data_IF_482505971193
#
_entry.id   IF_482505971193
#
_cell.length_a   1.000
_cell.length_b   1.000
_cell.length_c   1.000
_cell.angle_alpha   90.00
_cell.angle_beta   90.00
_cell.angle_gamma   90.00
#
_symmetry.space_group_name_H-M   'P 1'
#
loop_
_entity.id
_entity.type
_entity.pdbx_description
1 polymer ?
#
# COMPACT_ATOMS: atom_id res chain seq x y z
N UNK A 1 -5.92 22.70 -2.97
CA UNK A 1 -4.52 22.10 -2.83
C UNK A 1 -4.49 20.13 -2.37
N UNK A 2 -3.27 20.25 -2.12
CA UNK A 2 -3.28 18.75 -1.84
C UNK A 2 -3.58 18.45 0.04
N UNK A 3 -3.07 19.35 0.70
CA UNK A 3 -3.51 18.99 2.21
C UNK A 3 -5.16 19.54 2.48
N UNK A 4 -5.98 20.38 1.45
CA UNK A 4 -7.65 20.02 1.59
C UNK A 4 -7.97 18.83 1.10
N UNK A 5 -7.54 18.23 0.34
CA UNK A 5 -7.87 16.67 -0.59
C UNK A 5 -7.47 15.69 0.99
N UNK A 6 -6.52 16.15 1.46
CA UNK A 6 -5.98 15.07 2.58
C UNK A 6 -7.13 15.43 3.74
N UNK A 7 -7.68 16.81 4.15
CA UNK A 7 -8.81 16.64 4.88
C UNK A 7 -10.11 16.26 4.58
N UNK A 8 -10.58 16.48 3.28
CA UNK A 8 -11.20 16.10 2.65
C UNK A 8 -11.57 14.57 2.68
N UNK A 9 -10.51 13.81 2.61
CA UNK A 9 -10.35 12.17 3.12
C UNK A 9 -10.27 11.78 3.87
N UNK A 10 -9.91 12.63 4.97
CA UNK A 10 -9.99 12.37 6.73
C UNK A 10 -11.32 12.46 7.09
N UNK A 11 -12.41 13.47 6.65
CA UNK A 11 -13.73 13.76 6.94
C UNK A 11 -14.58 12.59 6.14
N UNK A 12 -13.95 11.89 5.23
CA UNK A 12 -14.72 10.69 4.29
C UNK A 12 -14.47 9.66 5.07
N UNK A 13 -13.39 9.28 6.35
CA UNK A 13 -13.16 7.92 6.17
C UNK A 13 -14.08 7.06 6.86
N UNK A 14 -14.85 6.49 6.30
CA UNK A 14 -15.69 5.56 7.04
C UNK A 14 -15.87 4.25 8.41
N UNK A 15 -14.79 4.45 9.10
CA UNK A 15 -14.52 3.17 9.86
C UNK A 15 -14.01 4.28 11.03
N UNK A 16 -14.40 5.38 11.12
CA UNK A 16 -13.72 6.82 12.04
C UNK A 16 -14.48 6.27 13.85
N UNK A 17 -15.49 5.46 14.30
CA UNK A 17 -15.89 5.02 15.09
C UNK A 17 -15.40 3.15 15.40
N UNK A 18 -14.50 2.72 14.58
CA UNK A 18 -14.39 1.34 14.44
C UNK A 18 -12.84 1.19 14.25
N UNK A 19 -12.08 0.26 15.58
CA UNK A 19 -10.80 0.05 15.27
C UNK A 19 -10.68 -1.50 15.32
N UNK A 20 -9.85 -1.87 14.77
CA UNK A 20 -9.57 -3.24 14.96
C UNK A 20 -7.95 -4.24 14.59
N UNK A 21 -7.37 -3.86 15.34
CA UNK A 21 -5.66 -4.05 15.01
C UNK A 21 -5.31 -5.22 13.93
N UNK A 22 -6.24 -6.61 13.68
CA UNK A 22 -6.79 -7.67 12.98
C UNK A 22 -8.05 -8.20 12.82
N UNK A 23 -8.71 -7.89 11.63
CA UNK A 23 -7.82 -7.68 10.25
C UNK A 23 -8.09 -6.48 10.00
N UNK A 24 -8.49 -5.44 10.61
CA UNK A 24 -8.68 -3.92 10.66
C UNK A 24 -10.69 -4.01 11.30
N UNK A 25 -10.87 -2.38 10.87
CA UNK A 25 -10.27 -1.33 10.25
C UNK A 25 -8.87 -0.93 11.43
N UNK A 26 -7.96 -0.68 10.40
CA UNK A 26 -6.99 0.15 11.74
C UNK A 26 -5.97 1.11 10.71
N UNK A 27 -5.06 1.94 11.93
CA UNK A 27 -4.21 2.63 10.95
C UNK A 27 -3.89 2.67 9.89
N UNK A 28 -2.96 1.13 9.35
CA UNK A 28 -3.00 1.05 8.18
C UNK A 28 -4.16 0.94 7.01
N UNK A 29 -5.32 0.70 7.53
CA UNK A 29 -6.81 0.54 7.07
C UNK A 29 -7.34 2.58 6.53
N UNK A 30 -7.03 3.40 7.45
CA UNK A 30 -6.69 4.55 7.74
C UNK A 30 -5.44 5.03 6.61
N UNK A 31 -5.19 5.01 6.62
CA UNK A 31 -3.32 5.52 5.84
C UNK A 31 -4.06 4.83 3.99
N UNK A 32 -4.52 3.77 4.03
CA UNK A 32 -4.98 3.32 2.32
C UNK A 32 -6.25 3.97 2.09
N UNK A 33 -7.18 4.59 3.08
CA UNK A 33 -7.81 5.42 2.78
C UNK A 33 -7.60 6.65 1.75
N UNK A 34 -6.65 7.21 2.79
CA UNK A 34 -6.16 8.74 2.34
C UNK A 34 -5.19 8.57 0.71
N UNK A 35 -4.26 7.37 0.41
CA UNK A 35 -3.91 7.23 -0.36
C UNK A 35 -4.76 6.87 -1.50
N UNK A 36 -5.99 6.50 -1.49
CA UNK A 36 -6.94 6.20 -2.65
C UNK A 36 -7.89 7.67 -3.09
N UNK A 37 -7.90 8.23 -1.95
CA UNK A 37 -8.96 9.90 -2.00
C UNK A 37 -7.64 10.49 -2.50
N UNK A 38 -6.12 10.38 -2.35
CA UNK A 38 -5.06 11.27 -2.63
C UNK A 38 -4.33 11.19 -3.09
N UNK A 39 -4.54 9.84 -4.75
CA UNK A 39 -3.83 9.36 -5.39
C UNK A 39 -2.48 9.96 -6.22
N UNK A 40 -2.15 11.39 -5.69
CA UNK A 40 -0.75 12.15 -5.82
C UNK A 40 0.03 12.24 -4.82
N UNK A 41 -0.05 11.93 -3.45
CA UNK A 41 0.44 11.28 -2.50
C UNK A 41 1.32 9.99 -2.70
N UNK A 42 1.19 9.40 -3.99
CA UNK A 42 1.77 8.12 -4.82
C UNK A 42 2.05 7.24 -3.24
N UNK A 43 0.78 6.94 -2.30
CA UNK A 43 1.31 5.78 -0.88
C UNK A 43 1.54 4.54 -1.04
N UNK A 44 2.77 4.18 -1.10
CA UNK A 44 3.10 2.55 -1.27
C UNK A 44 3.17 2.10 -0.33
N UNK A 45 2.26 1.34 0.27
CA UNK A 45 2.41 0.41 1.92
C UNK A 45 2.67 -0.48 1.16
N UNK A 46 3.63 -1.15 2.76
CA UNK A 46 4.36 -2.50 2.66
C UNK A 46 3.48 -3.42 2.37
N UNK A 47 3.65 -4.12 1.70
CA UNK A 47 2.82 -5.16 2.30
C UNK A 47 2.44 -6.16 3.97
N UNK A 48 3.39 -6.06 4.43
CA UNK A 48 3.52 -6.06 6.40
C UNK A 48 2.40 -5.07 6.65
N UNK A 49 2.11 -3.86 6.09
CA UNK A 49 1.28 -3.01 6.53
C UNK A 49 -0.23 -3.50 6.69
N UNK A 50 -0.46 -4.67 8.31
CA UNK A 50 -1.62 -5.60 7.75
C UNK A 50 -3.00 -4.39 8.18
N UNK A 51 -4.09 -4.54 7.91
CA UNK A 51 -4.96 -3.83 7.45
C UNK A 51 -5.32 -2.97 6.23
N UNK A 52 -3.95 -2.60 5.35
CA UNK A 52 -4.37 -1.79 4.01
C UNK A 52 -4.89 -1.92 3.35
N UNK A 53 -5.20 -3.51 2.82
CA UNK A 53 -6.22 -4.04 2.18
C UNK A 53 -7.60 -4.26 2.60
N UNK A 54 -7.98 -3.97 3.86
CA UNK A 54 -9.34 -3.99 4.69
C UNK A 54 -10.05 -3.53 3.87
N UNK A 55 -11.42 -4.29 3.71
CA UNK A 55 -12.78 -4.21 2.56
C UNK A 55 -13.70 -4.82 3.25
N UNK A 56 -14.76 -4.16 4.08
CA UNK A 56 -15.97 -5.22 3.97
C UNK A 56 -16.38 -6.00 3.39
N UNK A 57 -16.90 -7.25 3.32
CA UNK A 57 -17.28 -8.10 3.09
C UNK A 57 -18.40 -7.73 1.54
N UNK A 58 -18.97 -6.77 2.20
CA UNK A 58 -20.34 -6.52 0.89
C UNK A 58 -19.74 -5.77 -0.37
N UNK A 59 -18.41 -5.15 -0.35
CA UNK A 59 -17.61 -4.15 -1.21
C UNK A 59 -16.23 -4.97 -1.75
N UNK A 60 -15.73 -5.75 -1.54
CA UNK A 60 -15.00 -6.33 -1.45
C UNK A 60 -13.90 -6.10 -2.76
N UNK A 61 -14.57 -5.11 -3.95
CA UNK A 61 -13.58 -4.60 -5.21
C UNK A 61 -13.36 -3.24 -4.68
N UNK A 62 -11.92 -2.26 -4.56
CA UNK A 62 -11.83 -1.42 -4.73
C UNK A 62 -10.44 -0.76 -5.41
N UNK A 63 -10.00 0.44 -5.55
CA UNK A 63 -8.32 1.08 -6.08
C UNK A 63 -7.54 0.59 -4.76
N UNK A 64 -6.45 0.17 -5.28
CA UNK A 64 -5.30 -0.39 -4.05
C UNK A 64 -4.73 1.61 -3.63
N UNK A 65 -4.10 0.89 -2.15
CA UNK A 65 -3.99 2.55 -1.66
C UNK A 65 -3.14 3.48 -2.43
N UNK A 66 -2.17 3.26 -3.58
CA UNK A 66 -1.73 4.41 -4.59
C UNK A 66 -2.74 4.98 -5.58
N UNK A 67 -3.95 4.61 -5.34
CA UNK A 67 -5.05 5.02 -6.32
C UNK A 67 -4.76 4.21 -7.37
N UNK A 68 -4.27 3.54 -8.03
CA UNK A 68 -3.92 2.75 -9.56
C UNK A 68 -3.92 1.85 -9.61
N UNK A 69 -5.08 0.39 -10.04
CA UNK A 69 -4.96 -0.49 -10.04
C UNK A 69 -6.62 -1.04 -9.35
N UNK A 70 -6.29 -2.43 -9.22
CA UNK A 70 -7.84 -3.29 -8.70
C UNK A 70 -6.98 -3.82 -7.47
N UNK A 71 -7.90 -3.84 -6.30
CA UNK A 71 -7.60 -4.68 -5.48
C UNK A 71 -8.89 -5.59 -4.88
N UNK A 72 -8.65 -6.42 -4.77
CA UNK A 72 -9.71 -7.49 -4.00
C UNK A 72 -9.48 -7.74 -2.64
N UNK A 73 -10.53 -7.65 -1.76
CA UNK A 73 -10.34 -7.57 -0.32
C UNK A 73 -11.48 -8.47 0.04
N UNK A 74 -11.23 -9.34 1.06
CA UNK A 74 -12.37 -10.53 1.59
C UNK A 74 -12.11 -10.24 3.20
N UNK A 75 -12.82 -9.31 3.76
CA UNK A 75 -12.51 -8.76 4.97
C UNK A 75 -11.75 -8.66 5.77
N UNK A 76 -10.78 -8.22 5.33
CA UNK A 76 -9.15 -8.36 5.45
C UNK A 76 -8.06 -9.37 5.81
N UNK A 77 -9.08 -10.89 5.63
CA UNK A 77 -8.63 -12.32 5.72
C UNK A 77 -7.66 -12.80 4.69
N UNK A 78 -8.43 -12.13 3.20
CA UNK A 78 -7.40 -12.13 1.83
C UNK A 78 -7.40 -10.92 1.19
N UNK A 79 -6.45 -11.24 0.10
CA UNK A 79 -6.40 -9.58 -0.30
C UNK A 79 -5.64 -10.29 -1.56
N UNK A 80 -5.92 -9.61 -3.13
CA UNK A 80 -5.33 -9.40 -3.95
C UNK A 80 -4.85 -8.54 -4.42
N UNK A 81 -3.68 -7.35 -4.65
CA UNK A 81 -3.47 -5.67 -5.70
C UNK A 81 -3.01 -6.11 -6.60
N UNK A 82 -3.52 -5.83 -7.50
CA UNK A 82 -2.74 -5.67 -9.07
C UNK A 82 -2.94 -4.04 -9.53
N UNK A 83 -1.45 -3.83 -9.15
CA UNK A 83 -0.90 -2.51 -9.80
C UNK A 83 0.11 -2.48 -10.30
N UNK A 84 0.22 -1.12 -11.80
CA UNK A 84 1.77 -0.83 -12.01
C UNK A 84 2.52 -0.21 -11.33
N UNK A 85 2.18 -0.18 -9.93
CA UNK A 85 3.11 0.58 -8.49
C UNK A 85 2.95 -0.50 -7.88
N UNK A 86 1.76 -0.57 -6.91
CA UNK A 86 2.33 -2.26 -6.06
C UNK A 86 3.13 -3.20 -6.68
N UNK A 87 2.68 -3.33 -8.17
CA UNK A 87 2.76 -4.84 -8.76
C UNK A 87 1.59 -5.79 -8.50
N UNK A 88 2.06 -7.05 -8.00
CA UNK A 88 1.14 -7.97 -7.76
C UNK A 88 1.37 -8.22 -6.48
N UNK A 89 0.70 -8.25 -5.53
CA UNK A 89 0.44 -8.55 -4.31
C UNK A 89 -0.61 -9.15 -3.58
N UNK A 90 -0.79 -10.28 -2.84
CA UNK A 90 -1.47 -11.60 -2.22
C UNK A 90 -0.95 -11.35 -0.40
N UNK A 91 -2.32 -11.22 0.11
CA UNK A 91 -2.40 -11.59 1.42
C UNK A 91 -3.35 -12.73 1.61
N UNK A 92 -2.75 -13.06 2.38
CA UNK A 92 -3.66 -14.40 3.23
C UNK A 92 -3.22 -14.54 4.69
N UNK A 93 -4.66 -14.12 5.74
CA UNK A 93 -4.55 -14.31 6.97
C UNK A 93 -3.23 -13.14 7.63
N UNK A 94 -3.07 -12.33 7.35
CA UNK A 94 -2.12 -11.54 7.17
C UNK A 94 -0.72 -11.05 6.96
N UNK A 95 -0.50 -12.26 6.32
CA UNK A 95 0.66 -13.15 5.28
C UNK A 95 1.14 -12.61 4.12
N UNK A 96 1.44 -11.19 4.05
CA UNK A 96 1.34 -10.98 2.25
C UNK A 96 3.05 -11.14 1.65
N UNK A 97 2.27 -10.95 0.63
CA UNK A 97 3.80 -11.84 -0.31
C UNK A 97 3.56 -10.64 -1.70
N UNK A 98 4.54 -9.89 -2.70
CA UNK A 98 4.50 -9.31 -3.47
C UNK A 98 5.73 -9.20 -4.42
N UNK A 99 5.17 -9.44 -5.86
CA UNK A 99 6.01 -9.14 -6.75
C UNK A 99 5.89 -7.48 -7.41
N UNK A 100 7.14 -6.54 -7.19
CA UNK A 100 7.35 -5.67 -7.65
C UNK A 100 7.88 -5.53 -8.99
N UNK A 101 6.72 -4.48 -10.43
CA UNK A 101 7.46 -4.75 -11.37
C UNK A 101 8.02 -3.92 -11.67
N UNK A 102 8.29 -2.33 -10.92
CA UNK A 102 8.97 -1.23 -11.03
C UNK A 102 10.74 -1.36 -10.82
N UNK A 103 10.53 -2.26 -9.50
CA UNK A 103 12.07 -2.54 -8.86
C UNK A 103 11.72 -4.29 -8.91
N UNK A 104 12.77 -4.81 -9.52
CA UNK A 104 12.02 -6.55 -9.62
C UNK A 104 12.90 -7.13 -8.11
N UNK A 105 11.67 -7.14 -7.74
CA UNK A 105 12.05 -7.78 -5.83
C UNK A 105 10.79 -8.37 -6.12
N UNK A 106 11.21 -9.70 -4.90
CA UNK A 106 10.09 -10.12 -4.25
C UNK A 106 9.59 -9.63 -2.94
N UNK A 107 8.91 -9.62 -2.37
CA UNK A 107 8.27 -8.42 -1.15
C UNK A 107 7.89 -9.93 -0.29
N UNK A 108 8.32 -10.60 0.76
CA UNK A 108 8.11 -11.14 1.45
C UNK A 108 7.61 -11.41 3.31
N UNK A 109 6.74 -11.90 3.63
CA UNK A 109 6.13 -11.80 5.04
C UNK A 109 7.66 -11.63 5.81
N UNK A 110 7.75 -11.00 7.07
CA UNK A 110 8.89 -11.31 7.74
C UNK A 110 10.42 -10.89 7.34
N UNK A 111 10.49 -11.26 6.47
CA UNK A 111 11.66 -11.07 5.24
C UNK A 111 12.28 -9.58 4.88
N UNK A 112 11.32 -9.27 4.40
CA UNK A 112 10.91 -8.19 3.46
C UNK A 112 11.20 -7.99 2.18
N UNK A 113 12.04 -7.28 1.57
CA UNK A 113 12.23 -6.99 -0.28
C UNK A 113 13.77 -7.96 -0.29
N UNK A 114 13.29 -8.65 -1.14
CA UNK A 114 14.44 -9.77 -1.60
C UNK A 114 14.94 -9.15 -3.36
N UNK A 115 15.92 -8.50 -3.77
CA UNK A 115 15.89 -8.55 -5.44
C UNK A 115 15.99 -10.03 -5.85
N UNK A 116 15.87 -9.90 -7.26
CA UNK A 116 16.18 -10.87 -8.37
C UNK A 116 17.13 -11.59 -8.22
N UNK A 117 18.34 -10.55 -7.79
CA UNK A 117 19.82 -11.22 -7.81
C UNK A 117 20.48 -11.69 -6.74
N UNK A 118 19.63 -11.49 -5.40
CA UNK A 118 19.95 -11.99 -4.58
C UNK A 118 20.94 -10.97 -3.73
N UNK A 119 20.75 -9.31 -3.92
CA UNK A 119 21.12 -8.26 -3.23
C UNK A 119 19.72 -7.66 -2.72
N UNK A 120 19.80 -7.60 -1.73
CA UNK A 120 18.92 -6.33 -0.75
C UNK A 120 18.45 -5.05 -1.79
N UNK A 121 17.61 -5.25 -2.72
CA UNK A 121 16.95 -4.45 -3.12
C UNK A 121 16.78 -2.52 -2.76
N UNK A 122 17.20 -2.65 -1.70
CA UNK A 122 17.17 -1.12 -1.23
C UNK A 122 17.54 -0.07 -1.56
N UNK A 123 19.42 -0.64 -2.35
CA UNK A 123 19.99 0.46 -2.49
C UNK A 123 20.00 0.38 -3.91
N UNK A 124 19.03 -0.25 -4.51
CA UNK A 124 18.46 0.52 -5.99
C UNK A 124 17.85 1.24 -6.61
N UNK A 125 16.63 1.16 -5.42
CA UNK A 125 14.99 1.36 -6.16
C UNK A 125 14.83 2.57 -4.85
N UNK A 126 15.69 3.07 -4.80
CA UNK A 126 15.36 4.76 -3.80
C UNK A 126 14.45 5.24 -5.09
N UNK A 127 13.17 5.90 -4.84
CA UNK A 127 12.75 6.79 -5.98
C UNK A 127 13.74 8.41 -6.06
N UNK A 128 13.93 8.40 -7.33
CA UNK A 128 14.22 9.52 -7.97
C UNK A 128 14.57 10.69 -7.00
N UNK A 129 13.75 11.11 -6.15
CA UNK A 129 13.24 11.85 -5.42
C UNK A 129 14.52 13.07 -4.19
N UNK A 130 15.61 11.59 -4.54
CA UNK A 130 17.00 12.14 -3.29
C UNK A 130 18.12 12.68 -3.95
N UNK A 131 18.18 12.26 -5.53
CA UNK A 131 19.08 12.69 -6.50
C UNK A 131 18.67 14.28 -6.77
N UNK A 132 18.00 15.55 -6.45
CA UNK A 132 18.06 16.51 -6.90
C UNK A 132 18.76 17.45 -5.56
N UNK A 133 19.30 17.01 -4.67
CA UNK A 133 19.89 17.79 -3.82
C UNK A 133 21.86 17.87 -3.46
N UNK A 134 22.55 17.57 -4.44
CA UNK A 134 23.94 17.17 -4.76
C UNK A 134 24.61 18.01 -5.63
N UNK A 135 23.56 18.33 -6.70
CA UNK A 135 24.41 19.55 -7.80
C UNK A 135 23.91 21.14 -7.60
N UNK A 136 24.43 22.01 -6.72
CA UNK A 136 24.14 22.74 -6.07
C UNK A 136 24.82 23.90 -5.34
N UNK A 137 26.34 23.52 -5.62
CA UNK A 137 27.18 24.22 -4.69
C UNK A 137 27.93 24.99 -6.08
#
# INVERSE_FOLDING_TARGET
AMIDDIERAIGTYPYAQSYKSYPGPNSNTFLAHIGREVPELNLDLPPTAIGKDYQPWQNPFTTPPSGRGIQLSLGGFFGLILSAQEGIEFNLFGAAMGLDFNCPALRLPFIGRVGINGTWADQYCLPERLNHKTTGG
#
